data_IF_764636909136
#
_entry.id   IF_764636909136
#
_cell.length_a   1.000
_cell.length_b   1.000
_cell.length_c   1.000
_cell.angle_alpha   90.00
_cell.angle_beta   90.00
_cell.angle_gamma   90.00
#
_symmetry.space_group_name_H-M   'P 1'
#
loop_
_entity.id
_entity.type
_entity.pdbx_description
1 polymer ?
#
# COMPACT_ATOMS: atom_id res chain seq x y z
N UNK A 1 -2.87 -5.14 23.84
CA UNK A 1 -4.02 -6.00 23.60
C UNK A 1 -3.87 -6.41 22.09
N UNK A 2 -4.75 -7.36 21.23
CA UNK A 2 -4.64 -7.75 20.27
C UNK A 2 -6.09 -6.48 19.38
N UNK A 3 -5.90 -6.53 18.31
CA UNK A 3 -7.51 -5.50 17.24
C UNK A 3 -7.99 -6.26 17.11
N UNK A 4 -9.38 -5.83 16.78
CA UNK A 4 -10.74 -7.15 16.48
C UNK A 4 -10.11 -7.49 15.22
N UNK A 5 -9.70 -7.24 14.03
CA UNK A 5 -9.12 -7.73 13.34
C UNK A 5 -7.99 -9.53 13.81
N UNK A 6 -7.31 -8.52 14.29
CA UNK A 6 -6.20 -10.38 14.79
C UNK A 6 -7.41 -11.26 15.57
N UNK A 7 -8.34 -10.95 16.73
CA UNK A 7 -8.83 -11.52 17.46
C UNK A 7 -9.86 -12.47 16.51
N UNK A 8 -10.53 -11.63 15.52
CA UNK A 8 -11.27 -12.63 14.75
C UNK A 8 -10.67 -14.00 13.68
N UNK A 9 -8.87 -12.92 13.07
CA UNK A 9 -8.52 -14.04 12.22
C UNK A 9 -7.99 -15.19 13.08
N UNK A 10 -7.54 -15.57 14.73
CA UNK A 10 -7.06 -16.04 15.30
C UNK A 10 -8.14 -17.28 15.70
N UNK A 11 -9.79 -16.35 16.13
CA UNK A 11 -10.68 -17.10 15.96
C UNK A 11 -11.27 -18.18 15.16
N UNK A 12 -11.40 -16.90 13.61
CA UNK A 12 -11.35 -18.54 12.19
C UNK A 12 -10.13 -19.36 12.30
N UNK A 13 -9.46 -19.17 12.59
CA UNK A 13 -8.21 -20.12 12.42
C UNK A 13 -8.71 -21.62 13.34
N UNK A 14 -8.82 -21.16 14.76
CA UNK A 14 -9.16 -22.12 16.08
C UNK A 14 -10.16 -22.77 15.82
N UNK A 15 -11.70 -22.33 14.63
CA UNK A 15 -12.74 -23.07 14.73
C UNK A 15 -12.90 -23.54 13.50
N UNK A 16 -11.86 -23.64 12.37
CA UNK A 16 -11.87 -24.57 11.37
C UNK A 16 -10.94 -25.66 11.67
N UNK A 17 -9.92 -25.31 13.19
CA UNK A 17 -8.97 -26.60 13.52
C UNK A 17 -7.88 -26.77 12.24
N UNK A 18 -7.08 -25.33 12.26
CA UNK A 18 -6.17 -24.96 11.34
C UNK A 18 -4.46 -25.69 11.97
N UNK A 19 -4.42 -26.76 11.17
CA UNK A 19 -2.95 -27.35 11.45
C UNK A 19 -1.69 -27.06 10.77
N UNK A 20 -1.69 -26.21 9.80
CA UNK A 20 -0.38 -25.81 9.08
C UNK A 20 -0.60 -24.26 9.60
N UNK A 21 1.10 -23.75 8.73
CA UNK A 21 1.25 -22.41 9.26
C UNK A 21 0.60 -21.81 8.84
N UNK A 22 -0.95 -20.93 9.60
CA UNK A 22 -1.33 -19.73 8.33
C UNK A 22 -0.27 -18.43 7.96
N UNK A 23 -0.74 -18.26 6.48
CA UNK A 23 -0.09 -17.52 5.84
C UNK A 23 -0.94 -16.61 4.76
N UNK A 24 -0.12 -15.50 4.13
CA UNK A 24 -0.56 -14.81 3.17
C UNK A 24 -1.67 -13.56 3.56
N UNK A 25 -2.58 -13.58 3.51
CA UNK A 25 -3.70 -12.49 4.18
C UNK A 25 -4.01 -13.03 5.59
N UNK A 26 -4.16 -14.21 5.83
CA UNK A 26 -4.71 -14.72 7.00
C UNK A 26 -3.10 -14.27 7.99
N UNK A 27 -1.96 -14.43 7.74
CA UNK A 27 -1.52 -14.07 8.46
C UNK A 27 -1.10 -12.76 8.57
N UNK A 28 -1.25 -11.67 7.80
CA UNK A 28 -1.23 -10.22 7.50
C UNK A 28 -2.16 -9.87 8.35
N UNK A 29 -3.45 -10.47 8.85
CA UNK A 29 -4.47 -10.29 9.43
C UNK A 29 -4.46 -10.52 10.94
N UNK A 30 -3.98 -11.32 11.14
CA UNK A 30 -2.60 -12.10 12.63
C UNK A 30 -1.33 -10.86 13.16
N UNK A 31 -0.69 -10.50 11.88
CA UNK A 31 0.09 -9.51 12.70
C UNK A 31 -0.34 -8.04 12.61
N UNK A 32 -1.35 -7.89 12.64
CA UNK A 32 -2.51 -6.35 12.43
C UNK A 32 -1.98 -5.65 11.34
N UNK A 33 -1.57 -6.13 10.01
CA UNK A 33 -1.71 -5.36 8.69
C UNK A 33 -2.39 -5.27 8.05
N UNK A 34 -3.14 -4.47 7.57
CA UNK A 34 -4.01 -4.25 6.30
C UNK A 34 -3.71 -4.62 5.15
N UNK A 35 -3.91 -5.60 4.26
CA UNK A 35 -3.94 -5.15 2.62
C UNK A 35 -3.90 -4.05 2.26
N UNK A 36 -2.80 -3.97 1.06
CA UNK A 36 -2.22 -2.80 0.00
C UNK A 36 -4.11 -2.40 -0.61
N UNK A 37 -4.99 -1.29 -0.66
CA UNK A 37 -6.32 -1.52 -1.32
C UNK A 37 -5.97 -1.56 -3.09
N UNK A 38 -6.82 -2.18 -3.25
CA UNK A 38 -6.21 -2.24 -4.71
C UNK A 38 -5.24 -3.50 -5.38
N UNK A 39 -5.35 -5.19 -4.22
CA UNK A 39 -4.24 -5.97 -4.99
C UNK A 39 -5.42 -6.68 -6.04
N UNK A 40 -4.84 -7.19 -7.43
CA UNK A 40 -5.11 -7.99 -7.76
C UNK A 40 -5.65 -8.66 -8.00
N UNK A 41 -5.57 -9.35 -6.44
CA UNK A 41 -6.34 -10.13 -5.60
C UNK A 41 -7.80 -11.19 -5.60
N UNK A 42 -8.27 -9.55 -5.32
CA UNK A 42 -10.26 -9.47 -5.57
C UNK A 42 -10.39 -9.45 -7.13
N UNK A 43 -9.62 -9.41 -8.13
CA UNK A 43 -10.13 -9.25 -9.50
C UNK A 43 -9.85 -10.62 -10.16
N UNK A 44 -9.21 -11.96 -9.29
CA UNK A 44 -9.04 -13.53 -10.17
C UNK A 44 -10.17 -13.87 -9.33
N UNK A 45 -11.11 -13.69 -8.59
CA UNK A 45 -11.79 -14.25 -7.61
C UNK A 45 -13.25 -14.34 -8.74
N UNK A 46 -13.52 -13.15 -9.65
CA UNK A 46 -14.85 -13.04 -10.84
C UNK A 46 -14.23 -13.95 -12.18
N UNK A 47 -13.15 -13.92 -12.38
CA UNK A 47 -12.83 -13.99 -14.05
C UNK A 47 -12.61 -15.99 -13.83
N UNK A 48 -13.37 -16.42 -13.73
CA UNK A 48 -13.34 -18.01 -14.20
C UNK A 48 -14.81 -18.42 -14.05
N UNK A 49 -15.72 -17.17 -14.60
CA UNK A 49 -17.00 -17.77 -15.59
C UNK A 49 -17.19 -16.64 -16.24
N UNK A 50 -17.07 -17.60 -17.39
CA UNK A 50 -17.73 -16.74 -18.74
C UNK A 50 -16.74 -16.67 -19.86
N UNK A 51 -16.07 -17.61 -20.56
CA UNK A 51 -15.86 -17.85 -21.81
C UNK A 51 -17.29 -18.28 -22.69
N UNK A 52 -18.25 -17.22 -23.03
CA UNK A 52 -19.43 -17.53 -23.91
C UNK A 52 -19.33 -16.14 -24.88
N UNK A 53 -19.20 -16.30 -25.90
CA UNK A 53 -19.32 -15.60 -27.14
C UNK A 53 -19.98 -14.20 -26.76
N UNK A 54 -19.26 -12.91 -27.40
CA UNK A 54 -20.22 -12.51 -28.48
C UNK A 54 -19.11 -11.53 -29.36
N UNK A 55 -19.77 -11.79 -30.62
CA UNK A 55 -19.11 -11.19 -32.12
C UNK A 55 -20.25 -10.19 -32.17
N UNK A 56 -19.54 -8.60 -32.77
CA UNK A 56 -20.22 -8.17 -33.75
C UNK A 56 -20.15 -6.10 -33.24
N UNK A 57 -19.36 -5.42 -33.62
CA UNK A 57 -19.28 -4.28 -33.60
C UNK A 57 -20.38 -3.92 -34.97
N UNK A 58 -20.78 -2.34 -35.06
CA UNK A 58 -19.90 -0.82 -34.71
C UNK A 58 -20.94 -0.39 -34.78
N UNK A 59 -20.74 1.17 -33.89
CA UNK A 59 -20.90 2.54 -34.50
C UNK A 59 -20.78 3.41 -33.65
N UNK A 60 -20.06 4.66 -33.93
CA UNK A 60 -20.15 6.19 -33.84
C UNK A 60 -21.12 6.68 -33.22
N UNK A 61 -21.36 7.17 -32.14
CA UNK A 61 -22.36 8.50 -31.71
C UNK A 61 -21.94 9.00 -30.50
N UNK A 62 -21.75 10.12 -30.36
CA UNK A 62 -21.64 10.82 -29.78
C UNK A 62 -23.43 11.61 -29.39
N UNK A 63 -23.35 11.87 -28.02
CA UNK A 63 -24.44 12.75 -27.56
C UNK A 63 -23.68 13.51 -26.51
N UNK A 64 -24.49 15.33 -26.79
CA UNK A 64 -24.31 16.60 -26.68
C UNK A 64 -25.04 16.08 -24.75
N UNK A 65 -24.36 17.03 -23.64
CA UNK A 65 -24.52 17.27 -22.66
C UNK A 65 -25.80 17.79 -22.01
N UNK A 66 -26.14 17.24 -20.86
CA UNK A 66 -27.75 17.93 -20.16
C UNK A 66 -26.92 18.09 -18.90
N UNK A 67 -27.88 19.47 -18.51
CA UNK A 67 -27.18 20.61 -17.12
C UNK A 67 -27.60 20.02 -16.31
N UNK A 68 -26.82 20.39 -15.24
CA UNK A 68 -27.42 20.68 -13.84
C UNK A 68 -28.70 20.11 -13.40
N UNK A 69 -28.26 18.73 -12.30
CA UNK A 69 -29.38 18.90 -11.11
C UNK A 69 -28.67 18.38 -9.99
N UNK A 70 -28.05 18.78 -9.19
CA UNK A 70 -27.44 17.96 -8.02
C UNK A 70 -28.95 17.40 -6.60
N UNK A 71 -29.18 16.29 -6.84
CA UNK A 71 -30.29 16.17 -5.76
C UNK A 71 -29.26 15.19 -4.72
N UNK A 72 -29.14 15.87 -3.79
CA UNK A 72 -28.75 14.57 -2.92
C UNK A 72 -29.60 13.72 -2.15
N UNK A 73 -29.45 12.50 -2.80
CA UNK A 73 -29.82 10.96 -2.04
C UNK A 73 -29.04 11.05 -0.69
N UNK A 74 -29.55 11.46 0.70
CA UNK A 74 -29.85 10.58 1.84
C UNK A 74 -30.33 8.91 1.47
N UNK A 75 -29.52 8.04 2.18
CA UNK A 75 -29.27 6.64 2.66
C UNK A 75 -28.45 5.89 2.87
N UNK A 76 -27.69 6.12 4.12
CA UNK A 76 -27.09 5.11 4.82
C UNK A 76 -26.84 5.02 6.31
N UNK A 77 -27.93 4.57 6.38
CA UNK A 77 -27.47 4.19 7.96
C UNK A 77 -28.39 2.87 8.46
N UNK A 78 -27.62 1.78 8.39
CA UNK A 78 -28.38 0.56 8.58
C UNK A 78 -27.40 0.22 9.90
N UNK A 79 -27.41 0.87 11.13
CA UNK A 79 -27.08 0.32 12.29
C UNK A 79 -27.27 -1.68 12.42
N UNK A 80 -26.46 -2.19 12.03
CA UNK A 80 -26.43 -3.38 12.23
C UNK A 80 -26.30 -3.93 14.31
N UNK A 81 -26.93 -4.26 14.73
CA UNK A 81 -26.89 -4.68 15.95
C UNK A 81 -26.03 -6.05 16.08
N UNK A 82 -24.81 -6.08 16.35
CA UNK A 82 -24.17 -7.36 16.50
C UNK A 82 -24.57 -7.98 18.18
N UNK A 83 -25.16 -9.63 17.83
CA UNK A 83 -25.18 -10.38 18.54
C UNK A 83 -24.02 -11.20 18.59
N UNK A 84 -23.76 -11.30 20.20
CA UNK A 84 -22.85 -12.07 20.69
C UNK A 84 -22.87 -13.21 21.01
N UNK A 85 -23.13 -13.87 20.27
CA UNK A 85 -22.97 -15.25 20.27
C UNK A 85 -23.68 -16.18 19.18
N UNK A 86 -22.45 -16.34 18.28
CA UNK A 86 -22.30 -17.84 17.77
C UNK A 86 -20.87 -17.97 16.98
N UNK A 87 -20.26 -18.88 17.09
CA UNK A 87 -19.00 -19.72 17.05
C UNK A 87 -19.20 -19.92 14.85
N UNK A 88 -19.91 -18.90 14.68
CA UNK A 88 -20.10 -19.25 13.15
C UNK A 88 -18.74 -18.36 12.22
N UNK A 89 -18.13 -18.99 11.57
CA UNK A 89 -17.04 -18.59 10.69
C UNK A 89 -17.44 -17.61 9.56
N UNK A 90 -17.34 -16.55 9.24
CA UNK A 90 -18.06 -15.89 8.27
C UNK A 90 -17.93 -16.89 6.92
N UNK A 91 -19.48 -17.01 6.19
CA UNK A 91 -19.24 -17.80 5.44
C UNK A 91 -18.93 -17.42 4.22
N UNK A 92 -17.69 -16.64 3.97
CA UNK A 92 -16.50 -15.67 3.26
C UNK A 92 -15.23 -15.71 3.81
N UNK A 93 -14.56 -16.27 5.09
CA UNK A 93 -13.65 -16.20 5.34
C UNK A 93 -12.90 -17.35 4.75
N UNK A 94 -11.88 -16.99 3.51
CA UNK A 94 -10.42 -18.09 3.12
C UNK A 94 -9.74 -17.66 3.99
N UNK A 95 -9.40 -18.85 4.65
CA UNK A 95 -7.81 -19.05 5.40
C UNK A 95 -6.63 -19.77 4.97
N UNK A 96 -5.97 -18.66 4.53
CA UNK A 96 -4.26 -18.95 3.77
C UNK A 96 -3.54 -20.02 4.65
N UNK A 97 -2.94 -21.23 4.08
CA UNK A 97 -2.25 -21.98 4.79
C UNK A 97 -1.33 -22.20 3.81
N UNK A 98 0.16 -22.76 4.37
CA UNK A 98 1.32 -22.79 3.42
C UNK A 98 1.64 -24.61 4.26
N UNK A 99 2.20 -24.89 2.76
CA UNK A 99 2.43 -26.49 3.22
C UNK A 99 4.38 -26.41 2.30
N UNK A 100 5.38 -27.02 3.06
CA UNK A 100 6.63 -27.38 1.77
C UNK A 100 6.43 -28.50 0.92
N UNK A 101 5.47 -29.50 0.88
CA UNK A 101 5.68 -30.32 0.20
C UNK A 101 4.09 -30.07 -0.58
N UNK A 102 4.04 -30.41 -1.44
CA UNK A 102 2.36 -30.33 -2.48
C UNK A 102 1.85 -31.42 -2.37
N UNK A 103 2.62 -32.87 -1.33
CA UNK A 103 2.00 -34.10 -1.85
C UNK A 103 0.63 -34.06 -0.05
N UNK A 104 1.30 -33.06 0.77
CA UNK A 104 0.37 -32.84 2.39
C UNK A 104 -0.89 -32.37 1.55
N UNK A 105 -1.53 -31.85 0.20
CA UNK A 105 -2.31 -31.07 -0.11
C UNK A 105 -3.74 -31.74 -0.10
N UNK A 106 -4.37 -31.07 0.70
CA UNK A 106 -5.95 -31.92 1.15
C UNK A 106 -7.10 -30.97 0.87
N UNK A 107 -8.28 -31.02 -0.08
CA UNK A 107 -8.82 -30.00 -0.32
C UNK A 107 -9.63 -29.98 1.03
N UNK A 108 -9.65 -28.48 1.80
CA UNK A 108 -10.69 -28.43 2.66
C UNK A 108 -11.71 -27.16 2.66
N UNK A 109 -12.58 -27.27 3.20
CA UNK A 109 -13.76 -26.08 2.96
C UNK A 109 -13.19 -24.90 3.69
N UNK A 110 -13.06 -23.99 3.32
CA UNK A 110 -12.41 -22.34 3.50
C UNK A 110 -11.01 -22.14 4.22
N UNK A 111 -10.35 -23.27 3.43
CA UNK A 111 -8.59 -23.42 3.31
C UNK A 111 -8.25 -23.41 2.02
N UNK A 112 -7.30 -22.16 1.67
CA UNK A 112 -6.46 -22.53 0.67
C UNK A 112 -5.00 -22.50 0.86
N UNK A 113 -4.62 -23.57 0.24
CA UNK A 113 -3.47 -24.13 0.67
C UNK A 113 -2.57 -24.13 -0.73
N UNK A 114 -1.02 -23.15 0.09
CA UNK A 114 0.04 -22.75 -0.98
C UNK A 114 1.04 -24.07 -0.46
N UNK A 115 1.83 -23.81 -1.58
CA UNK A 115 3.17 -24.85 -1.54
C UNK A 115 4.21 -23.79 -1.41
N UNK A 116 5.54 -24.11 -0.35
CA UNK A 116 6.63 -23.30 -0.38
C UNK A 116 7.72 -24.70 0.09
N UNK A 117 8.37 -25.01 -0.75
CA UNK A 117 9.74 -25.49 -0.43
C UNK A 117 10.51 -25.55 0.50
N UNK A 118 10.80 -23.84 0.91
CA UNK A 118 11.87 -23.51 1.73
C UNK A 118 11.30 -23.34 2.76
N UNK A 119 9.70 -24.02 3.20
CA UNK A 119 9.30 -23.46 4.76
C UNK A 119 10.25 -24.17 5.79
N UNK A 120 10.18 -24.23 6.75
CA UNK A 120 11.06 -24.56 7.91
C UNK A 120 10.64 -24.11 9.30
N UNK A 121 10.75 -24.56 10.10
CA UNK A 121 10.36 -24.60 11.70
C UNK A 121 10.96 -23.00 11.91
N UNK A 122 12.11 -22.69 11.44
CA UNK A 122 12.30 -20.82 11.73
C UNK A 122 11.56 -20.10 11.22
N UNK A 123 10.52 -20.23 10.40
CA UNK A 123 9.85 -19.65 9.47
C UNK A 123 8.31 -19.54 10.47
N UNK A 124 7.92 -20.21 11.48
CA UNK A 124 7.02 -20.12 12.05
C UNK A 124 7.06 -19.66 13.33
N UNK A 125 6.13 -18.85 13.87
CA UNK A 125 6.18 -18.31 15.55
C UNK A 125 4.20 -19.46 15.76
N UNK A 126 4.57 -19.23 17.06
CA UNK A 126 2.77 -19.61 17.52
C UNK A 126 2.43 -18.21 18.37
N UNK A 127 1.17 -17.63 17.87
CA UNK A 127 0.34 -16.88 18.53
C UNK A 127 -0.81 -17.63 18.86
N UNK A 128 -1.01 -17.29 20.23
CA UNK A 128 -2.37 -18.32 20.89
C UNK A 128 -3.26 -19.32 20.15
N UNK A 129 -1.87 -20.37 20.38
CA UNK A 129 -2.29 -21.62 19.84
C UNK A 129 -2.13 -21.94 18.18
N UNK A 130 -2.06 -20.76 17.68
CA UNK A 130 -2.34 -20.85 16.00
C UNK A 130 -0.99 -20.69 15.72
N UNK A 131 -0.33 -21.14 14.58
CA UNK A 131 0.56 -21.50 13.89
C UNK A 131 0.91 -20.67 12.97
N UNK A 132 1.96 -19.43 12.86
CA UNK A 132 1.89 -18.58 11.91
C UNK A 132 3.14 -18.29 11.31
N UNK A 133 3.19 -17.44 9.62
CA UNK A 133 4.41 -17.72 9.48
C UNK A 133 4.75 -16.00 9.96
N UNK A 134 6.08 -16.12 10.85
CA UNK A 134 6.78 -14.89 10.75
C UNK A 134 6.69 -13.99 9.74
N UNK A 135 6.73 -12.74 10.42
CA UNK A 135 6.63 -11.61 9.34
C UNK A 135 7.18 -11.68 7.89
N UNK A 136 8.90 -11.66 7.94
CA UNK A 136 9.22 -11.57 6.83
C UNK A 136 9.16 -12.73 5.93
N UNK A 137 9.02 -13.94 6.31
CA UNK A 137 8.46 -14.87 5.03
C UNK A 137 7.32 -14.66 4.81
N UNK A 138 5.94 -13.93 5.56
CA UNK A 138 4.64 -13.73 5.20
C UNK A 138 4.40 -12.54 3.78
N UNK A 139 5.20 -11.44 4.38
CA UNK A 139 6.08 -10.77 3.07
C UNK A 139 6.13 -11.03 1.87
N UNK A 140 7.11 -11.89 1.56
CA UNK A 140 7.92 -12.47 0.92
C UNK A 140 7.02 -13.61 0.01
N UNK A 141 6.26 -14.12 0.63
CA UNK A 141 5.40 -14.77 -0.04
C UNK A 141 3.47 -14.10 -0.81
N UNK A 142 3.48 -12.76 -0.26
CA UNK A 142 2.56 -11.57 -0.79
C UNK A 142 3.61 -11.15 -2.26
N UNK A 143 4.43 -11.52 -2.30
CA UNK A 143 4.78 -10.91 -3.90
C UNK A 143 4.46 -12.08 -4.97
N UNK A 144 3.41 -13.25 -4.47
CA UNK A 144 2.76 -13.75 -5.65
C UNK A 144 1.60 -13.13 -5.64
N UNK A 145 0.71 -12.86 -5.40
CA UNK A 145 -0.38 -11.93 -5.64
C UNK A 145 -0.33 -10.55 -6.07
N UNK A 146 0.53 -9.99 -5.30
CA UNK A 146 1.03 -7.99 -5.49
C UNK A 146 2.04 -8.05 -6.06
N UNK A 147 1.66 -7.16 -6.89
CA UNK A 147 3.01 -6.43 -7.76
C UNK A 147 4.24 -5.89 -7.10
N UNK A 148 5.13 -4.97 -7.31
CA UNK A 148 6.12 -4.59 -6.71
C UNK A 148 6.03 -3.19 -6.18
N UNK A 149 5.15 -2.46 -6.58
CA UNK A 149 4.45 -1.12 -5.92
C UNK A 149 3.91 -1.52 -4.74
N UNK A 150 2.66 -2.80 -5.35
CA UNK A 150 2.09 -2.96 -3.73
C UNK A 150 2.69 -3.58 -2.57
N UNK A 151 4.00 -4.00 -2.96
CA UNK A 151 4.42 -5.55 -2.19
C UNK A 151 5.64 -4.16 -1.48
N UNK A 152 5.92 -2.96 -1.78
CA UNK A 152 6.66 -2.04 -1.17
C UNK A 152 6.01 -1.36 0.01
N UNK A 153 4.58 -1.29 -0.38
CA UNK A 153 3.51 -0.59 0.42
C UNK A 153 3.98 -1.23 1.92
N UNK A 154 3.18 -2.77 1.49
CA UNK A 154 3.32 -3.37 2.32
C UNK A 154 4.93 -3.86 3.64
N UNK A 155 5.66 -3.84 2.82
CA UNK A 155 6.92 -3.78 4.00
C UNK A 155 6.99 -2.28 4.64
N UNK A 156 6.63 -1.32 3.68
CA UNK A 156 6.77 -0.10 4.76
C UNK A 156 5.52 -0.33 6.19
N UNK A 157 4.76 -0.75 5.39
CA UNK A 157 3.63 -0.67 6.32
C UNK A 157 3.67 -2.04 7.76
N UNK A 158 4.34 -2.75 7.31
CA UNK A 158 5.18 -4.11 8.41
C UNK A 158 6.25 -3.34 9.56
N UNK A 159 6.91 -2.66 8.92
CA UNK A 159 7.92 -1.88 9.31
C UNK A 159 7.54 -0.45 10.06
N UNK A 160 6.51 0.19 9.77
CA UNK A 160 5.78 1.08 10.90
C UNK A 160 5.27 0.76 11.80
N UNK A 161 4.46 -1.01 11.73
CA UNK A 161 3.81 -1.33 12.99
C UNK A 161 4.87 -2.34 13.56
N UNK A 162 6.15 -2.17 13.03
CA UNK A 162 6.94 -2.81 14.20
C UNK A 162 7.51 -4.44 14.06
N UNK A 163 6.61 -4.95 12.94
CA UNK A 163 6.59 -6.47 12.90
C UNK A 163 7.78 -6.62 12.45
N UNK A 164 8.80 -6.55 11.85
CA UNK A 164 10.10 -6.08 11.28
C UNK A 164 11.00 -4.95 10.87
N UNK A 165 12.23 -5.19 10.62
CA UNK A 165 12.75 -4.46 10.67
C UNK A 165 13.28 -4.22 8.32
N UNK A 166 13.79 -3.50 8.03
CA UNK A 166 14.26 -3.26 6.88
C UNK A 166 15.31 -4.43 6.83
N UNK A 167 16.17 -4.69 7.02
CA UNK A 167 17.09 -5.04 7.52
C UNK A 167 17.27 -6.60 7.66
N UNK A 168 16.09 -6.95 8.43
CA UNK A 168 15.31 -8.33 8.22
C UNK A 168 15.20 -8.99 7.31
N UNK A 169 14.04 -8.00 6.43
CA UNK A 169 13.66 -7.81 5.17
C UNK A 169 14.83 -8.60 4.36
N UNK A 170 16.00 -7.64 3.82
CA UNK A 170 17.15 -7.86 3.55
C UNK A 170 17.67 -9.08 3.61
N UNK A 171 17.79 -9.33 4.75
CA UNK A 171 18.43 -10.57 5.66
C UNK A 171 17.69 -11.88 5.15
N UNK A 172 16.49 -12.12 5.52
CA UNK A 172 15.76 -12.85 4.64
C UNK A 172 16.01 -13.12 3.56
N UNK A 173 15.47 -12.34 2.90
CA UNK A 173 15.63 -12.74 0.82
C UNK A 173 16.89 -12.50 0.63
N UNK A 174 17.69 -12.10 1.47
CA UNK A 174 19.45 -12.94 0.79
C UNK A 174 19.66 -14.13 0.90
N UNK A 175 18.70 -14.58 1.91
CA UNK A 175 19.94 -15.92 2.49
C UNK A 175 18.56 -17.06 2.08
N UNK A 176 16.91 -16.62 2.32
CA UNK A 176 15.72 -17.65 2.17
C UNK A 176 16.11 -18.08 0.54
N UNK A 177 14.97 -19.43 0.79
CA UNK A 177 15.13 -20.18 -0.92
C UNK A 177 13.39 -19.90 -1.02
N UNK A 178 13.47 -18.54 -1.45
CA UNK A 178 11.78 -17.91 -1.79
C UNK A 178 11.36 -18.13 -2.86
N UNK A 179 10.25 -17.97 -3.06
CA UNK A 179 9.66 -17.79 -4.83
C UNK A 179 9.67 -16.10 -4.85
N UNK A 180 9.46 -16.13 -6.52
CA UNK A 180 9.74 -14.57 -6.73
C UNK A 180 10.70 -13.97 -6.21
N UNK A 181 11.79 -14.46 -5.53
CA UNK A 181 13.05 -13.25 -5.27
C UNK A 181 13.05 -12.40 -6.01
N UNK A 182 13.48 -12.19 -7.36
CA UNK A 182 13.50 -10.83 -7.85
C UNK A 182 12.48 -9.79 -7.89
N UNK A 183 11.00 -10.30 -7.83
CA UNK A 183 10.21 -9.03 -6.99
C UNK A 183 10.37 -8.53 -5.88
N UNK A 184 10.93 -9.79 -4.58
CA UNK A 184 11.06 -9.16 -3.30
C UNK A 184 12.24 -8.33 -3.74
N UNK A 185 13.58 -8.27 -4.57
CA UNK A 185 14.82 -7.62 -4.55
C UNK A 185 14.50 -6.06 -4.82
N UNK A 186 13.27 -6.29 -5.86
CA UNK A 186 13.09 -5.25 -7.22
C UNK A 186 12.10 -4.35 -5.65
N UNK A 187 10.39 -4.98 -5.08
CA UNK A 187 10.34 -4.22 -4.12
C UNK A 187 11.60 -3.27 -3.04
N UNK A 188 11.85 -4.10 -2.21
CA UNK A 188 13.06 -3.77 -1.44
C UNK A 188 13.38 -2.55 -1.78
N UNK A 189 14.10 -2.63 -3.01
CA UNK A 189 14.91 -1.47 -3.37
C UNK A 189 14.54 0.05 -3.39
N UNK A 190 12.91 -0.57 -3.27
CA UNK A 190 12.19 1.02 -3.65
C UNK A 190 11.40 1.51 -2.04
N UNK A 191 11.75 0.71 -0.98
CA UNK A 191 11.61 0.97 0.44
C UNK A 191 12.28 1.68 1.06
N UNK A 192 11.16 2.72 1.56
CA UNK A 192 11.59 4.20 1.98
C UNK A 192 10.98 3.89 4.00
N UNK A 193 11.77 4.18 4.85
CA UNK A 193 11.12 4.57 6.07
C UNK A 193 10.72 5.35 6.25
N UNK A 194 9.62 5.45 6.95
CA UNK A 194 8.93 7.29 7.52
C UNK A 194 7.74 7.68 7.19
N UNK A 195 7.37 6.91 6.14
CA UNK A 195 5.90 7.10 5.64
C UNK A 195 4.92 6.62 6.79
N UNK A 196 3.99 7.22 6.99
CA UNK A 196 2.70 7.15 8.43
C UNK A 196 1.61 6.45 7.90
N UNK A 197 1.29 6.44 6.41
CA UNK A 197 0.42 5.67 5.82
C UNK A 197 0.62 4.75 4.93
N UNK A 198 0.15 3.85 4.23
CA UNK A 198 0.40 3.14 2.81
C UNK A 198 -0.34 4.30 1.85
N UNK A 199 -0.87 5.07 1.77
CA UNK A 199 -1.43 6.60 0.76
C UNK A 199 -0.18 6.92 0.82
N UNK A 200 0.16 7.33 1.69
CA UNK A 200 2.04 8.11 1.28
C UNK A 200 3.10 7.72 0.14
N UNK A 201 3.09 6.31 0.65
CA UNK A 201 3.94 5.50 -0.23
C UNK A 201 3.48 4.99 -1.42
N UNK A 202 1.95 5.40 -1.61
CA UNK A 202 1.49 4.90 -3.17
C UNK A 202 1.34 6.37 -3.33
N UNK A 203 1.79 7.34 -2.61
CA UNK A 203 2.09 8.86 -3.71
C UNK A 203 3.37 9.51 -4.49
N UNK A 204 4.21 8.60 -3.02
CA UNK A 204 5.60 8.83 -3.52
C UNK A 204 6.01 7.72 -5.06
N UNK A 205 5.05 6.69 -4.81
CA UNK A 205 5.74 5.47 -5.42
C UNK A 205 5.18 5.85 -7.21
N UNK A 206 3.81 6.73 -7.22
CA UNK A 206 3.53 7.32 -8.50
C UNK A 206 4.00 8.25 -8.72
N UNK A 207 4.56 9.06 -7.76
CA UNK A 207 5.30 10.22 -8.59
C UNK A 207 6.67 9.87 -9.01
N UNK A 208 7.48 9.23 -8.15
CA UNK A 208 8.94 8.14 -8.62
C UNK A 208 8.68 7.64 -10.23
N UNK A 209 7.59 6.70 -10.91
CA UNK A 209 7.52 6.41 -11.92
C UNK A 209 7.34 6.81 -12.90
N UNK A 210 6.49 8.49 -12.75
CA UNK A 210 6.23 9.32 -13.51
C UNK A 210 7.49 10.00 -13.93
N UNK A 211 8.70 10.23 -13.47
CA UNK A 211 10.04 10.50 -13.61
C UNK A 211 10.17 11.70 -12.39
N UNK A 212 9.47 12.11 -11.40
CA UNK A 212 9.31 13.08 -10.72
C UNK A 212 10.42 13.32 -9.96
N UNK A 213 11.25 14.56 -9.19
CA UNK A 213 12.28 14.48 -8.75
C UNK A 213 11.60 14.15 -7.21
N UNK A 214 12.62 13.33 -6.33
CA UNK A 214 12.66 12.41 -5.43
C UNK A 214 12.48 13.70 -4.22
N UNK A 215 10.81 13.62 -3.45
CA UNK A 215 10.53 13.91 -2.02
C UNK A 215 11.05 13.39 -1.00
N UNK A 216 11.41 14.25 0.62
CA UNK A 216 11.96 13.62 1.65
C UNK A 216 10.18 13.49 2.04
N UNK A 217 10.12 12.30 2.57
CA UNK A 217 8.86 11.55 3.52
C UNK A 217 8.99 12.21 5.19
N UNK A 218 7.76 12.86 4.93
CA UNK A 218 7.20 12.86 6.56
C UNK A 218 8.12 13.96 7.19
N UNK A 219 8.16 15.27 6.22
CA UNK A 219 8.92 16.43 6.40
C UNK A 219 8.11 17.39 7.73
N UNK A 220 9.47 17.37 9.01
CA UNK A 220 8.82 18.35 9.33
C UNK A 220 9.29 19.68 8.68
N UNK A 221 8.36 20.55 8.82
CA UNK A 221 8.61 22.23 8.36
C UNK A 221 9.48 22.89 9.64
N UNK A 222 10.39 23.19 9.94
CA UNK A 222 10.76 23.65 11.05
C UNK A 222 10.61 25.16 11.28
N UNK A 223 10.59 26.14 10.21
CA UNK A 223 10.32 27.62 9.82
C UNK A 223 8.70 27.82 10.13
N UNK A 224 7.48 27.17 11.01
CA UNK A 224 6.46 27.20 10.59
C UNK A 224 6.05 26.64 12.30
N UNK A 225 5.59 27.16 12.63
CA UNK A 225 5.10 26.93 14.20
C UNK A 225 3.99 27.08 14.75
N UNK A 226 3.10 26.65 14.73
CA UNK A 226 1.53 26.74 15.82
C UNK A 226 1.65 28.03 17.22
N UNK A 227 0.44 28.13 17.43
CA UNK A 227 0.82 28.88 18.47
C UNK A 227 1.20 28.46 19.98
N UNK A 228 0.86 27.16 19.90
CA UNK A 228 1.40 26.10 21.04
C UNK A 228 2.41 25.60 20.76
N UNK A 229 3.34 26.28 20.08
CA UNK A 229 5.33 25.58 19.61
C UNK A 229 4.74 24.20 18.80
N UNK A 230 4.13 23.55 18.44
CA UNK A 230 4.24 22.32 17.51
C UNK A 230 4.43 23.01 16.06
N UNK A 231 5.42 22.18 15.93
CA UNK A 231 5.73 21.80 14.51
C UNK A 231 4.79 21.50 13.22
N UNK A 232 4.29 21.70 12.42
CA UNK A 232 4.20 21.12 11.01
C UNK A 232 4.95 19.97 10.17
N UNK A 233 4.16 18.91 10.08
CA UNK A 233 4.85 18.03 9.10
C UNK A 233 3.96 17.85 7.96
N UNK A 234 5.01 17.71 6.60
CA UNK A 234 3.97 17.37 5.50
C UNK A 234 4.41 15.67 4.61
N UNK A 235 3.34 15.06 4.59
CA UNK A 235 3.88 13.40 3.66
C UNK A 235 5.12 13.53 2.86
N UNK A 236 4.97 14.23 2.27
CA UNK A 236 5.96 14.70 1.39
C UNK A 236 6.17 15.94 0.71
N UNK A 237 7.50 16.16 0.88
CA UNK A 237 8.32 17.56 0.70
C UNK A 237 9.70 17.52 0.12
N UNK A 238 9.77 18.99 -0.88
CA UNK A 238 10.67 19.31 -1.57
C UNK A 238 11.40 20.62 -0.64
N UNK A 239 11.62 20.48 0.47
CA UNK A 239 12.37 21.71 1.08
C UNK A 239 12.88 23.11 0.31
N UNK A 240 13.96 22.36 -0.47
CA UNK A 240 14.84 23.33 -1.60
C UNK A 240 13.41 24.04 -2.06
N UNK A 241 12.36 23.61 -2.75
CA UNK A 241 11.49 24.28 -3.13
C UNK A 241 10.31 25.00 -2.49
N UNK A 242 10.03 24.84 -1.38
CA UNK A 242 8.89 24.78 -0.26
C UNK A 242 8.03 24.06 -1.06
N UNK A 243 7.98 23.41 -1.55
CA UNK A 243 6.73 22.59 -2.00
C UNK A 243 6.34 20.92 -1.07
N UNK A 244 5.21 20.90 -1.11
CA UNK A 244 4.54 19.54 -0.17
C UNK A 244 3.21 19.22 -0.56
N UNK A 245 3.26 17.90 -0.21
CA UNK A 245 2.00 16.56 -0.38
C UNK A 245 1.53 16.48 0.70
N UNK A 246 0.17 16.38 0.88
CA UNK A 246 -0.79 15.89 2.07
C UNK A 246 -2.13 15.54 1.06
N UNK A 247 -2.07 13.61 1.66
CA UNK A 247 -3.44 13.29 1.55
C UNK A 247 -4.44 13.14 2.78
N UNK A 248 -5.12 13.92 2.25
CA UNK A 248 -6.48 13.61 2.95
C UNK A 248 -7.56 12.39 2.70
N UNK A 249 -7.51 11.47 3.66
CA UNK A 249 -8.27 10.56 3.91
C UNK A 249 -9.51 10.95 4.27
N UNK A 250 -10.62 10.26 3.69
CA UNK A 250 -11.80 10.81 3.70
C UNK A 250 -13.01 10.54 5.34
N UNK A 251 -11.56 10.08 5.83
CA UNK A 251 -12.03 9.74 7.48
C UNK A 251 -12.16 11.17 8.40
N UNK A 252 -11.93 12.61 7.97
CA UNK A 252 -11.57 13.57 9.11
C UNK A 252 -12.50 14.28 8.43
N UNK A 253 -13.51 14.58 7.61
CA UNK A 253 -14.48 15.25 7.59
C UNK A 253 -15.60 15.92 8.35
N UNK A 254 -15.94 14.77 9.48
CA UNK A 254 -16.93 15.42 10.12
C UNK A 254 -16.74 15.89 11.46
N UNK A 255 -15.13 15.98 11.99
CA UNK A 255 -14.90 17.12 12.83
C UNK A 255 -14.30 18.80 12.55
N UNK A 256 -15.55 19.65 12.81
CA UNK A 256 -15.08 20.88 13.04
C UNK A 256 -13.72 21.67 13.77
N UNK A 257 -13.02 20.79 14.49
CA UNK A 257 -12.46 21.04 15.06
C UNK A 257 -10.95 20.69 14.28
N UNK A 258 -11.16 19.50 13.57
CA UNK A 258 -9.70 19.24 12.94
C UNK A 258 -9.38 19.97 11.94
N UNK A 259 -10.77 19.88 11.20
CA UNK A 259 -10.97 21.01 9.79
C UNK A 259 -10.76 22.38 10.08
N UNK A 260 -10.43 23.20 11.51
CA UNK A 260 -10.02 24.43 11.35
C UNK A 260 -8.80 24.35 11.43
N UNK A 261 -7.94 23.06 12.31
CA UNK A 261 -6.40 22.79 12.41
C UNK A 261 -5.89 22.69 10.87
N UNK A 262 -6.73 21.81 10.11
CA UNK A 262 -5.87 22.00 8.81
C UNK A 262 -6.25 23.25 7.91
N UNK A 263 -7.44 23.92 7.64
CA UNK A 263 -7.14 25.35 7.17
C UNK A 263 -6.23 26.54 7.81
N UNK A 264 -6.06 26.06 8.97
CA UNK A 264 -4.92 27.22 10.20
C UNK A 264 -3.54 26.23 9.82
N UNK A 265 -3.10 25.05 9.22
CA UNK A 265 -1.51 24.47 8.97
C UNK A 265 -1.45 24.96 7.45
N UNK A 266 -2.51 24.99 6.86
CA UNK A 266 -2.33 25.39 5.11
C UNK A 266 -2.43 26.97 4.73
N UNK A 267 -2.93 27.58 5.68
CA UNK A 267 -2.52 28.96 5.78
C UNK A 267 -1.38 29.80 6.49
N UNK A 268 -0.75 28.98 7.44
CA UNK A 268 0.76 29.03 8.18
C UNK A 268 1.52 28.80 7.14
N UNK A 269 1.39 27.58 5.97
CA UNK A 269 2.59 27.05 5.25
C UNK A 269 2.30 28.00 4.22
N UNK A 270 1.26 28.44 3.62
CA UNK A 270 1.53 29.57 2.45
C UNK A 270 2.26 31.09 2.89
N UNK A 271 1.64 31.24 4.55
CA UNK A 271 2.60 32.43 4.72
C UNK A 271 3.97 32.46 4.88
N UNK A 272 4.77 31.45 5.13
CA UNK A 272 5.92 30.66 4.56
C UNK A 272 6.49 30.60 3.73
N UNK A 273 5.25 30.96 2.69
CA UNK A 273 5.92 30.71 0.96
C UNK A 273 5.83 28.98 0.89
N UNK A 274 5.18 27.82 1.32
CA UNK A 274 4.81 26.87 1.06
C UNK A 274 4.07 26.39 -0.08
N UNK A 275 4.29 25.89 -1.09
CA UNK A 275 3.13 25.56 -1.87
C UNK A 275 2.68 23.93 -1.55
N UNK A 276 1.33 23.97 -1.24
CA UNK A 276 1.47 22.78 -0.69
C UNK A 276 -0.47 22.20 -1.59
N UNK A 277 0.25 20.77 -2.17
CA UNK A 277 -0.82 20.06 -2.77
C UNK A 277 -1.60 19.04 -1.90
N UNK A 278 -3.21 19.03 -1.84
CA UNK A 278 -3.79 17.94 -1.49
C UNK A 278 -4.32 16.95 -1.92
N UNK A 279 -4.11 15.67 -1.82
CA UNK A 279 -4.28 14.43 -3.14
C UNK A 279 -5.35 13.67 -1.76
N UNK A 280 -6.14 13.69 -2.75
CA UNK A 280 -7.23 12.52 -2.14
C UNK A 280 -7.05 11.06 -2.85
N UNK A 281 -8.15 9.78 -2.35
CA UNK A 281 -8.35 8.74 -2.97
C UNK A 281 -8.44 8.73 -4.42
N UNK A 282 -9.35 9.48 -5.04
CA UNK A 282 -9.49 9.94 -6.45
C UNK A 282 -8.08 10.01 -7.52
N UNK A 283 -7.09 10.91 -6.87
CA UNK A 283 -6.14 10.91 -7.68
C UNK A 283 -5.38 10.02 -7.74
N UNK A 284 -5.33 8.81 -6.87
CA UNK A 284 -4.85 7.55 -6.73
C UNK A 284 -5.45 6.49 -7.36
N UNK A 285 -6.91 6.35 -7.81
CA UNK A 285 -7.86 5.16 -8.14
C UNK A 285 -7.35 4.88 -8.99
N UNK A 286 -6.91 5.06 -10.27
CA UNK A 286 -6.35 4.68 -11.85
C UNK A 286 -5.14 5.02 -12.46
N UNK A 287 -4.85 4.37 -13.30
CA UNK A 287 -3.55 4.99 -14.22
C UNK A 287 -3.84 6.73 -14.93
N UNK A 288 -5.00 6.78 -14.92
CA UNK A 288 -5.50 7.97 -15.71
C UNK A 288 -5.62 9.11 -14.52
N UNK A 289 -5.95 9.13 -13.40
CA UNK A 289 -5.57 10.07 -12.24
C UNK A 289 -4.31 10.09 -11.55
N UNK A 290 -3.64 9.01 -11.50
CA UNK A 290 -1.82 9.25 -11.57
C UNK A 290 -1.67 9.55 -12.19
N UNK A 291 -1.62 10.06 -13.78
CA UNK A 291 -1.48 10.56 -14.39
C UNK A 291 -1.26 12.44 -14.71
N UNK A 292 -2.42 12.45 -14.13
CA UNK A 292 -3.27 13.66 -13.64
C UNK A 292 -2.35 14.28 -12.61
N UNK A 293 -2.19 13.18 -11.63
CA UNK A 293 -1.62 13.40 -10.37
C UNK A 293 -0.56 14.09 -10.56
N UNK A 294 0.54 13.46 -11.31
CA UNK A 294 2.04 13.60 -11.51
C UNK A 294 2.03 15.03 -12.72
N UNK A 295 1.11 15.30 -13.61
CA UNK A 295 1.05 16.51 -14.32
C UNK A 295 0.99 17.80 -13.45
N UNK A 296 -0.24 17.30 -12.79
CA UNK A 296 -0.65 18.74 -11.33
C UNK A 296 0.83 19.67 -10.82
N UNK A 297 1.53 17.99 -9.89
CA UNK A 297 3.06 18.18 -9.83
C UNK A 297 3.53 18.89 -10.57
N UNK A 298 4.28 18.11 -11.53
CA UNK A 298 4.82 18.99 -12.63
C UNK A 298 4.87 20.21 -12.55
N UNK A 299 3.62 20.63 -13.00
CA UNK A 299 3.08 21.90 -13.21
C UNK A 299 3.66 23.17 -12.00
N UNK A 300 3.12 22.46 -10.67
CA UNK A 300 3.51 23.40 -9.18
C UNK A 300 4.73 23.90 -9.24
N UNK A 301 5.98 22.85 -9.94
CA UNK A 301 7.16 22.76 -9.40
C UNK A 301 8.00 23.67 -10.65
N UNK A 302 7.06 23.47 -12.13
CA UNK A 302 7.59 24.35 -12.42
C UNK A 302 7.52 25.60 -12.51
N UNK A 303 6.70 26.27 -12.42
CA UNK A 303 6.18 27.66 -11.95
C UNK A 303 6.93 28.07 -10.77
N UNK A 304 7.46 27.03 -9.92
CA UNK A 304 8.26 27.14 -8.61
C UNK A 304 9.52 27.83 -9.04
N UNK A 305 10.26 26.60 -10.82
CA UNK A 305 11.64 26.74 -10.83
C UNK A 305 12.00 27.79 -11.49
N UNK A 306 10.40 28.20 -12.59
CA UNK A 306 10.74 29.17 -13.70
C UNK A 306 10.69 28.65 -15.00
N UNK A 307 10.40 27.02 -14.72
CA UNK A 307 10.94 26.00 -15.94
C UNK A 307 10.45 25.04 -16.29
N UNK A 308 9.95 24.12 -17.26
CA UNK A 308 9.32 23.34 -17.47
C UNK A 308 10.03 21.75 -16.34
N UNK A 309 8.96 21.02 -15.70
CA UNK A 309 9.41 19.45 -15.37
C UNK A 309 8.60 18.28 -16.06
N UNK A 310 9.71 17.97 -17.10
CA UNK A 310 8.67 17.07 -17.79
C UNK A 310 8.57 15.95 -17.17
N UNK A 311 7.19 15.38 -17.29
CA UNK A 311 6.73 14.20 -17.09
C UNK A 311 6.46 12.96 -18.10
N UNK A 312 7.55 11.83 -17.61
CA UNK A 312 7.43 10.65 -18.61
C UNK A 312 6.10 9.92 -18.24
N UNK A 313 6.09 8.95 -19.26
CA UNK A 313 4.78 8.32 -18.84
C UNK A 313 5.30 7.22 -18.12
N UNK A 314 4.40 6.44 -17.26
CA UNK A 314 5.00 5.84 -16.05
C UNK A 314 5.74 4.36 -16.76
N UNK A 315 6.74 4.70 -15.83
CA UNK A 315 8.03 3.62 -16.03
C UNK A 315 7.57 1.99 -15.45
N UNK A 316 7.86 0.88 -15.81
CA UNK A 316 7.42 -0.80 -15.54
C UNK A 316 8.25 -0.72 -13.77
N UNK A 317 7.32 -1.42 -12.84
CA UNK A 317 8.52 -1.44 -11.19
C UNK A 317 9.90 -1.72 -11.73
N UNK A 318 9.94 -2.59 -12.64
CA UNK A 318 11.55 -3.46 -12.96
C UNK A 318 12.45 -2.30 -13.33
N UNK A 319 11.98 -1.64 -13.44
CA UNK A 319 12.84 0.13 -14.16
C UNK A 319 13.14 1.05 -13.51
N UNK A 320 12.20 1.34 -12.27
CA UNK A 320 12.11 2.06 -11.55
C UNK A 320 13.34 1.48 -10.56
N UNK A 321 12.98 0.17 -9.94
CA UNK A 321 13.93 -0.64 -9.44
C UNK A 321 15.16 -0.71 -9.89
N UNK A 322 15.66 -1.08 -10.79
CA UNK A 322 16.61 -1.14 -11.45
C UNK A 322 17.53 -0.09 -11.44
N UNK A 323 16.59 1.07 -11.30
CA UNK A 323 17.10 3.15 -11.62
C UNK A 323 17.67 2.83 -9.95
N UNK A 324 17.16 2.80 -9.13
CA UNK A 324 17.09 2.72 -7.69
C UNK A 324 18.36 2.22 -7.83
N UNK A 325 18.47 0.74 -7.88
CA UNK A 325 19.58 0.03 -7.20
C UNK A 325 21.03 0.64 -7.88
N UNK A 326 20.83 1.41 -8.78
CA UNK A 326 21.80 2.23 -9.91
C UNK A 326 22.37 3.05 -8.77
N UNK A 327 21.94 4.08 -8.22
CA UNK A 327 22.02 5.07 -7.63
C UNK A 327 22.13 4.58 -5.90
N UNK A 328 22.02 3.69 -5.85
CA UNK A 328 22.73 3.10 -4.10
C UNK A 328 24.12 2.70 -4.18
N UNK A 329 24.68 2.11 -5.51
CA UNK A 329 25.48 1.36 -5.76
C UNK A 329 26.55 2.33 -5.72
N UNK A 330 27.58 2.62 -4.60
CA UNK A 330 28.73 3.39 -4.59
C UNK A 330 29.38 2.94 -5.91
N UNK A 331 30.37 4.18 -6.92
CA UNK A 331 30.81 3.69 -8.20
C UNK A 331 31.96 2.84 -7.61
N UNK A 332 32.07 2.08 -8.28
CA UNK A 332 33.28 0.84 -7.83
C UNK A 332 34.59 2.44 -8.39
N UNK A 333 35.41 2.81 -7.32
CA UNK A 333 36.32 3.46 -8.42
C UNK A 333 36.91 2.35 -9.32
N UNK A 334 37.22 2.67 -10.35
CA UNK A 334 37.87 1.80 -11.26
C UNK A 334 39.27 1.91 -10.83
N UNK A 335 40.13 0.78 -10.89
CA UNK A 335 41.36 0.77 -10.60
C UNK A 335 41.84 1.45 -11.64
N UNK A 336 42.83 2.26 -11.78
CA UNK A 336 43.77 2.58 -12.59
C UNK A 336 44.66 1.52 -12.68
N UNK A 337 44.65 1.28 -13.79
CA UNK A 337 46.07 0.35 -13.89
C UNK A 337 47.35 1.16 -14.10
#
# INVERSE_FOLDING_TARGET
MLSQMQRQALRDCKAIGVQHPVSHETALAIWGIEQPSGSGYRRSRTARTDHAEIAGGPAYGYPESPSSDYGYAEDYASTEKWNDSTNTVSDNSLIHVVLNNRNDRRARKHVRMHVWKGLNGKHVLMIDGVRVLAPAPTWALMAGPLDVGELTILAESMIRHRRLTLDELWKFVSTAQIPYRSKCMDALSLVRQGSDSPKETEMRLVLERYGLPPMKVNYTVSDVLFGNGAMTTLDLADPSRKFGLEYDGDHHRTDRRQWRRDQNKRMRLTSAGWVVLVITQLDLSDELHRAAFAMNVAHALSNIDGRPIVVNTSIPWSELARRRRKMVRPRRRAKRR
#
